data_IF_463527621121
#
_entry.id   IF_463527621121
#
_cell.length_a   1.000
_cell.length_b   1.000
_cell.length_c   1.000
_cell.angle_alpha   90.00
_cell.angle_beta   90.00
_cell.angle_gamma   90.00
#
_symmetry.space_group_name_H-M   'P 1'
#
loop_
_entity.id
_entity.type
_entity.pdbx_description
1 polymer ?
#
# COMPACT_ATOMS: atom_id res chain seq x y z
N UNK A 1 -1.42 -18.58 6.47
CA UNK A 1 -1.94 -17.29 7.03
C UNK A 1 -3.51 -17.41 5.65
N UNK A 2 -4.20 -16.50 6.51
CA UNK A 2 -5.75 -16.29 6.38
C UNK A 2 -5.12 -15.14 5.43
N UNK A 3 -6.27 -15.30 4.29
CA UNK A 3 -6.24 -13.74 3.36
C UNK A 3 -6.15 -12.08 3.98
N UNK A 4 -7.12 -12.46 4.53
CA UNK A 4 -6.89 -10.89 5.85
C UNK A 4 -5.56 -10.73 6.75
N UNK A 5 -5.49 -11.46 7.16
CA UNK A 5 -3.83 -11.87 7.25
C UNK A 5 -2.57 -11.25 6.02
N UNK A 6 -2.68 -11.80 5.27
CA UNK A 6 -1.78 -11.10 4.64
C UNK A 6 -2.18 -9.86 3.82
N UNK A 7 -3.30 -9.58 3.85
CA UNK A 7 -3.64 -8.28 3.80
C UNK A 7 -3.14 -7.18 4.50
N UNK A 8 -3.41 -7.52 5.82
CA UNK A 8 -2.89 -6.54 6.71
C UNK A 8 -1.54 -6.49 7.00
N UNK A 9 -0.76 -7.62 6.96
CA UNK A 9 0.42 -7.56 6.63
C UNK A 9 1.41 -6.56 5.79
N UNK A 10 0.97 -6.44 4.54
CA UNK A 10 1.37 -6.06 3.45
C UNK A 10 0.68 -4.31 3.24
N UNK A 11 -0.75 -4.05 4.06
CA UNK A 11 -0.47 -2.69 4.49
C UNK A 11 0.02 -1.65 5.54
N UNK A 12 0.04 -2.82 6.66
CA UNK A 12 1.25 -2.20 7.74
C UNK A 12 2.76 -1.96 6.92
N UNK A 13 2.56 -3.00 6.10
CA UNK A 13 4.40 -2.07 5.38
C UNK A 13 4.41 -1.26 4.32
N UNK A 14 3.01 -1.43 4.03
CA UNK A 14 2.72 0.20 2.90
C UNK A 14 2.73 1.31 3.63
N UNK A 15 2.24 1.17 4.63
CA UNK A 15 2.04 2.65 5.27
C UNK A 15 3.30 3.30 5.70
N UNK A 16 3.92 2.30 6.08
CA UNK A 16 5.02 2.87 7.15
C UNK A 16 6.55 2.94 6.07
N UNK A 17 6.32 2.31 5.02
CA UNK A 17 7.45 2.83 3.57
C UNK A 17 6.92 4.07 2.89
N UNK A 18 5.44 4.36 2.79
CA UNK A 18 4.85 5.41 2.38
C UNK A 18 5.29 6.86 3.07
N UNK A 19 5.04 6.44 4.14
CA UNK A 19 5.55 7.55 5.02
C UNK A 19 7.49 7.79 5.36
N UNK A 20 8.32 6.82 5.90
CA UNK A 20 9.56 6.85 5.35
C UNK A 20 9.75 7.67 4.25
N UNK A 21 9.59 7.26 2.95
CA UNK A 21 9.77 7.73 2.00
C UNK A 21 9.32 8.96 1.63
N UNK A 22 8.87 9.78 2.45
CA UNK A 22 8.05 10.80 2.52
C UNK A 22 9.18 11.63 3.31
N UNK A 23 9.54 11.19 4.13
CA UNK A 23 10.42 11.64 5.35
C UNK A 23 12.17 11.74 4.58
N UNK A 24 12.66 11.07 3.84
CA UNK A 24 13.36 10.62 3.27
C UNK A 24 13.51 11.27 2.24
N UNK A 25 12.98 11.59 1.36
CA UNK A 25 13.25 12.46 0.21
C UNK A 25 12.83 14.57 0.82
N UNK A 26 12.06 14.31 2.06
CA UNK A 26 12.08 15.45 2.42
C UNK A 26 13.48 15.98 3.18
N UNK A 27 13.97 14.87 4.15
CA UNK A 27 15.85 14.65 4.12
C UNK A 27 16.53 15.29 3.11
N UNK A 28 16.79 14.09 1.71
CA UNK A 28 17.24 14.26 1.17
C UNK A 28 17.61 15.63 0.04
N UNK A 29 16.27 16.12 0.01
CA UNK A 29 16.13 17.66 -0.69
C UNK A 29 16.73 18.68 0.40
N UNK A 30 16.53 18.50 1.62
CA UNK A 30 17.20 19.48 2.51
C UNK A 30 18.85 19.43 2.88
N UNK A 31 19.34 18.25 2.26
CA UNK A 31 20.44 17.99 1.77
C UNK A 31 21.21 18.67 0.82
N UNK A 32 22.78 19.16 0.32
CA UNK A 32 23.45 19.80 -0.99
C UNK A 32 22.51 18.73 -1.87
N UNK A 33 21.67 19.19 -3.04
CA UNK A 33 21.55 18.50 -4.07
C UNK A 33 22.34 18.08 -5.24
N UNK A 34 23.78 18.72 -4.77
CA UNK A 34 24.92 18.38 -5.71
C UNK A 34 25.53 16.82 -5.16
N UNK A 35 24.93 16.38 -3.71
CA UNK A 35 25.45 15.39 -2.88
C UNK A 35 25.41 14.22 -3.43
N UNK A 36 25.58 14.19 -4.65
CA UNK A 36 24.93 12.31 -5.40
C UNK A 36 25.66 11.01 -4.71
N UNK A 37 26.56 11.52 -3.93
CA UNK A 37 27.09 10.10 -3.25
C UNK A 37 26.11 9.53 -2.07
N UNK A 38 25.52 11.04 -1.34
CA UNK A 38 24.76 10.04 -0.08
C UNK A 38 23.43 9.59 -0.78
N UNK A 39 23.12 10.07 -2.24
CA UNK A 39 22.10 9.64 -2.64
C UNK A 39 22.15 7.88 -3.37
N UNK A 40 23.54 7.90 -3.77
CA UNK A 40 23.84 6.85 -4.11
C UNK A 40 23.49 5.47 -3.10
N UNK A 41 24.68 5.69 -1.53
CA UNK A 41 23.66 5.04 -0.58
C UNK A 41 22.91 4.53 -0.09
N UNK A 42 21.78 5.52 -0.48
CA UNK A 42 20.01 5.42 -0.23
C UNK A 42 19.25 4.62 -1.46
N UNK A 43 19.55 4.72 -2.52
CA UNK A 43 19.52 4.53 -4.32
C UNK A 43 18.54 3.26 -3.65
N UNK A 44 19.41 2.06 -3.30
CA UNK A 44 18.60 0.87 -3.17
C UNK A 44 17.29 0.71 -2.70
N UNK A 45 17.82 0.93 -1.35
CA UNK A 45 16.90 0.95 -0.48
C UNK A 45 15.71 1.53 -0.68
N UNK A 46 15.47 2.51 -1.09
CA UNK A 46 14.63 3.61 -1.90
C UNK A 46 13.69 3.02 -2.57
N UNK A 47 14.32 2.44 -4.01
CA UNK A 47 14.08 2.19 -4.65
C UNK A 47 13.14 1.11 -4.39
N UNK A 48 13.24 0.44 -4.00
CA UNK A 48 13.30 -1.36 -3.38
C UNK A 48 11.27 -0.68 -2.55
N UNK A 49 11.67 0.07 -1.85
CA UNK A 49 10.56 1.02 -1.06
C UNK A 49 9.60 1.20 -1.75
N UNK A 50 9.95 2.32 -2.46
CA UNK A 50 9.24 3.11 -3.76
C UNK A 50 8.37 1.92 -4.99
N UNK A 51 9.18 0.57 -5.34
CA UNK A 51 8.51 -0.03 -5.99
C UNK A 51 7.62 -1.02 -4.87
N UNK A 52 7.74 -1.64 -3.92
CA UNK A 52 6.57 -1.79 -2.78
C UNK A 52 5.47 -1.14 -3.31
N UNK A 53 6.02 -0.09 -2.72
CA UNK A 53 4.63 1.01 -2.70
C UNK A 53 4.00 0.98 -3.77
N UNK A 54 4.43 1.65 -5.28
CA UNK A 54 3.90 1.51 -6.52
C UNK A 54 3.13 -0.03 -6.89
N UNK A 55 3.37 -0.90 -6.28
CA UNK A 55 2.96 -2.50 -6.32
C UNK A 55 1.95 -2.43 -6.20
N UNK A 56 2.13 -2.61 -4.86
CA UNK A 56 1.40 -2.43 -3.58
C UNK A 56 -0.04 -1.71 -4.28
N UNK A 57 -0.32 -0.06 -4.88
CA UNK A 57 -1.07 0.44 -5.36
C UNK A 57 -1.59 -0.14 -6.63
N UNK A 58 -0.90 -0.46 -7.70
CA UNK A 58 -0.92 -1.15 -8.91
C UNK A 58 -1.74 -2.20 -8.57
N UNK A 59 -1.39 -3.22 -7.67
CA UNK A 59 -1.69 -4.47 -7.73
C UNK A 59 -3.57 -3.95 -6.94
N UNK A 60 -3.92 -3.87 -5.72
CA UNK A 60 -4.69 -3.57 -5.54
C UNK A 60 -5.66 -2.79 -6.55
N UNK A 61 -5.58 -1.57 -7.12
CA UNK A 61 -6.57 -1.17 -7.95
C UNK A 61 -6.67 -2.38 -9.41
N UNK A 62 -5.89 -2.57 -9.88
CA UNK A 62 -5.64 -4.01 -10.77
C UNK A 62 -6.95 -5.23 -10.56
N UNK A 63 -6.90 -5.84 -9.06
CA UNK A 63 -8.01 -6.75 -8.28
C UNK A 63 -9.19 -6.48 -8.43
N UNK A 64 -9.60 -5.11 -7.72
CA UNK A 64 -10.49 -4.80 -7.23
C UNK A 64 -11.31 -3.45 -8.79
N UNK A 65 -10.77 -3.80 -9.90
CA UNK A 65 -11.28 -2.95 -11.26
C UNK A 65 -12.16 -3.53 -12.00
N UNK A 66 -13.51 -4.33 -11.32
CA UNK A 66 -14.68 -4.83 -11.65
C UNK A 66 -15.44 -3.69 -11.76
N UNK A 67 -16.69 -3.90 -12.61
CA UNK A 67 -17.72 -2.46 -12.82
C UNK A 67 -18.82 -3.02 -11.59
N UNK A 68 -18.67 -4.26 -11.15
CA UNK A 68 -19.86 -4.35 -9.78
C UNK A 68 -18.98 -3.66 -8.42
N UNK A 69 -17.78 -4.14 -8.88
CA UNK A 69 -16.82 -3.35 -7.71
C UNK A 69 -16.56 -1.99 -7.79
N UNK A 70 -16.86 -0.92 -8.33
CA UNK A 70 -16.30 0.86 -7.97
C UNK A 70 -16.99 0.94 -6.57
N UNK A 71 -17.69 0.56 -5.61
CA UNK A 71 -17.64 1.11 -4.45
C UNK A 71 -16.24 0.30 -3.56
N UNK A 72 -16.00 -0.52 -3.89
CA UNK A 72 -14.71 -1.28 -3.04
C UNK A 72 -13.52 -0.95 -3.54
N UNK A 73 -13.58 -0.01 -4.62
CA UNK A 73 -12.23 0.55 -5.69
C UNK A 73 -12.38 1.84 -4.38
N UNK A 74 -13.49 2.35 -4.67
CA UNK A 74 -13.36 3.87 -4.15
C UNK A 74 -12.86 3.31 -2.49
N UNK A 75 -13.20 2.59 -1.70
CA UNK A 75 -13.05 2.40 -0.49
C UNK A 75 -11.65 2.49 -0.43
N UNK A 76 -10.81 0.89 -1.32
CA UNK A 76 -9.38 1.15 -1.15
C UNK A 76 -8.82 2.32 -1.24
N UNK A 77 -9.07 3.33 -2.06
CA UNK A 77 -8.48 4.81 -2.52
C UNK A 77 -8.71 4.89 -1.70
N UNK A 78 -9.91 5.23 -0.82
CA UNK A 78 -9.72 6.80 0.05
C UNK A 78 -9.25 6.41 1.76
N UNK A 79 -9.48 4.59 2.07
CA UNK A 79 -9.52 4.45 3.58
C UNK A 79 -8.05 3.99 3.54
N UNK A 80 -7.44 2.94 2.63
CA UNK A 80 -6.02 2.17 2.48
C UNK A 80 -5.43 3.06 2.25
N UNK A 81 -5.49 3.73 0.53
CA UNK A 81 -4.55 4.65 0.37
C UNK A 81 -4.27 5.79 0.42
N UNK A 82 -5.15 6.74 0.76
CA UNK A 82 -5.34 8.10 1.22
C UNK A 82 -5.54 8.12 2.81
N UNK A 83 -5.13 7.06 3.44
CA UNK A 83 -5.67 6.93 5.12
C UNK A 83 -6.42 7.90 5.66
N UNK A 84 -7.92 8.17 5.21
CA UNK A 84 -8.97 8.51 5.45
C UNK A 84 -9.38 7.84 6.68
N UNK A 85 -9.50 8.64 7.93
CA UNK A 85 -10.07 8.09 8.92
C UNK A 85 -11.62 7.76 8.84
N UNK A 86 -11.94 6.47 9.32
CA UNK A 86 -12.85 5.51 9.29
C UNK A 86 -14.49 6.14 9.35
N UNK A 87 -14.97 7.31 9.82
CA UNK A 87 -15.95 7.83 9.80
C UNK A 87 -15.50 8.51 8.33
N UNK A 88 -14.85 9.40 8.10
CA UNK A 88 -14.90 10.32 6.62
C UNK A 88 -14.76 8.90 5.58
N UNK A 89 -14.05 8.00 5.64
CA UNK A 89 -13.96 7.49 4.93
C UNK A 89 -15.49 6.63 4.46
N UNK A 90 -16.15 6.46 5.42
CA UNK A 90 -17.60 5.81 5.20
C UNK A 90 -18.43 6.91 4.37
N UNK A 91 -18.50 8.08 4.90
CA UNK A 91 -19.18 9.50 4.56
C UNK A 91 -18.74 9.36 2.85
N UNK A 92 -17.52 9.30 2.77
CA UNK A 92 -17.04 9.73 1.33
C UNK A 92 -17.22 8.39 0.37
N UNK A 93 -17.39 7.21 0.74
CA UNK A 93 -18.05 6.23 0.09
C UNK A 93 -19.39 6.16 -0.10
N UNK A 94 -20.29 6.82 0.70
CA UNK A 94 -21.18 6.91 0.72
C UNK A 94 -22.36 5.71 0.72
N UNK A 95 -21.98 5.10 1.94
CA UNK A 95 -22.36 4.04 2.18
C UNK A 95 -22.74 3.74 3.52
N UNK A 96 -24.05 2.60 4.04
CA UNK A 96 -24.38 2.62 5.15
C UNK A 96 -22.86 1.80 5.87
N UNK A 97 -22.73 2.06 7.41
CA UNK A 97 -21.50 1.68 7.97
C UNK A 97 -21.63 0.12 7.97
N UNK A 98 -22.25 -0.42 8.01
CA UNK A 98 -22.86 -1.76 7.69
C UNK A 98 -22.23 -2.70 6.16
N UNK A 99 -22.63 -1.77 5.16
CA UNK A 99 -22.12 -2.07 3.73
C UNK A 99 -20.72 -1.87 3.37
N UNK A 100 -19.98 -0.41 4.81
CA UNK A 100 -18.54 -0.38 4.19
C UNK A 100 -18.04 -1.39 5.10
N UNK A 101 -18.47 -1.92 5.90
CA UNK A 101 -17.46 -3.20 6.78
C UNK A 101 -18.00 -4.53 5.92
N UNK A 102 -18.45 -4.62 5.07
CA UNK A 102 -18.93 -5.70 4.49
C UNK A 102 -17.93 -6.00 3.36
N UNK A 103 -17.89 -4.42 2.53
CA UNK A 103 -16.32 -4.17 1.60
C UNK A 103 -15.46 -4.70 1.82
N UNK A 104 -15.02 -3.64 3.14
CA UNK A 104 -13.91 -3.99 3.94
C UNK A 104 -13.33 -5.30 3.83
N UNK A 105 -14.13 -6.21 4.52
CA UNK A 105 -14.17 -7.74 4.53
C UNK A 105 -13.65 -8.37 3.06
N UNK A 106 -14.32 -7.96 1.89
CA UNK A 106 -14.03 -8.70 0.79
C UNK A 106 -13.03 -7.33 0.13
N UNK A 107 -12.94 -6.70 0.30
CA UNK A 107 -11.27 -6.10 0.04
C UNK A 107 -10.35 -6.85 0.42
N UNK A 108 -10.49 -6.76 1.79
CA UNK A 108 -9.13 -7.28 2.38
C UNK A 108 -9.10 -8.79 1.98
N UNK A 109 -9.84 -9.80 2.18
CA UNK A 109 -9.50 -11.36 1.24
C UNK A 109 -9.45 -11.27 -0.09
N UNK A 110 -9.97 -10.13 -1.52
CA UNK A 110 -9.26 -10.00 -2.51
C UNK A 110 -7.80 -9.93 -2.75
N UNK A 111 -7.43 -8.71 -1.99
CA UNK A 111 -5.91 -8.07 -2.08
C UNK A 111 -5.12 -9.36 -1.21
N UNK A 112 -5.57 -9.86 -0.48
CA UNK A 112 -4.72 -10.85 0.35
C UNK A 112 -4.65 -12.03 -0.55
N UNK A 113 -5.44 -12.42 -1.43
CA UNK A 113 -4.93 -13.22 -1.70
C UNK A 113 -4.18 -12.91 -3.16
N UNK A 114 -4.56 -12.11 -3.77
CA UNK A 114 -3.97 -11.36 -4.66
C UNK A 114 -2.53 -11.07 -4.56
N UNK A 115 -2.10 -9.99 -2.96
CA UNK A 115 -0.76 -9.80 -2.96
C UNK A 115 0.02 -11.32 -2.59
N UNK A 116 -0.66 -13.06 -2.36
CA UNK A 116 0.01 -13.87 -2.05
C UNK A 116 0.74 -14.22 -3.54
N UNK A 117 -0.60 -14.41 -4.61
CA UNK A 117 -0.42 -14.59 -5.89
C UNK A 117 0.98 -13.93 -6.59
N UNK A 118 0.85 -12.69 -6.41
CA UNK A 118 1.72 -11.74 -7.65
C UNK A 118 3.08 -11.61 -6.83
N UNK A 119 3.35 -12.43 -5.53
CA UNK A 119 4.75 -12.18 -4.59
C UNK A 119 5.09 -11.02 -4.19
N UNK A 120 3.70 -9.94 -3.75
CA UNK A 120 3.38 -8.72 -2.95
C UNK A 120 4.20 -9.40 -1.35
N UNK A 121 3.14 -10.68 -1.44
CA UNK A 121 3.43 -10.99 0.18
C UNK A 121 4.24 -12.78 0.11
N UNK A 122 4.91 -13.36 0.37
CA UNK A 122 6.18 -12.47 1.55
C UNK A 122 7.46 -11.69 0.63
N UNK A 123 7.65 -10.84 1.05
CA UNK A 123 7.99 -9.74 0.41
C UNK A 123 9.63 -9.45 0.35
N UNK A 124 9.83 -11.41 -0.08
CA UNK A 124 11.37 -11.90 0.04
C UNK A 124 11.91 -10.60 -1.65
N UNK A 125 11.32 -10.52 -2.39
CA UNK A 125 11.27 -9.59 -3.29
C UNK A 125 12.18 -8.16 -3.48
N UNK A 126 11.39 -7.74 -2.57
CA UNK A 126 11.89 -6.50 -1.99
C UNK A 126 12.71 -6.30 -1.11
N UNK A 127 12.56 -7.04 -0.29
CA UNK A 127 13.66 -6.68 1.21
C UNK A 127 13.92 -7.85 1.68
N UNK A 128 14.84 -9.18 0.93
CA UNK A 128 15.62 -9.97 1.24
C UNK A 128 16.75 -9.52 1.69
N UNK A 129 17.26 -10.44 2.89
CA UNK A 129 18.26 -9.91 3.90
C UNK A 129 19.33 -10.89 3.11
N UNK A 130 20.64 -10.20 2.68
CA UNK A 130 21.62 -10.94 2.09
C UNK A 130 22.25 -11.67 3.80
N UNK A 131 22.30 -12.80 3.78
CA UNK A 131 23.60 -13.53 4.89
C UNK A 131 24.88 -12.59 4.61
#
# INVERSE_FOLDING_TARGET
MKACEIFDSCHGRYRNLREWLAESTGQIRALDPESHYDGYHWRPVQARAAEFVADYERIGRKALRRPEWKGRLKLFEIYFVHSVEYKGAISLVGVAESTFEYWLKEVKRALGREFARTGLFPPWRYFRVRE
#
